data_IF_479546809983
#
_entry.id   IF_479546809983
#
_cell.length_a   1.000
_cell.length_b   1.000
_cell.length_c   1.000
_cell.angle_alpha   90.00
_cell.angle_beta   90.00
_cell.angle_gamma   90.00
#
_symmetry.space_group_name_H-M   'P 1'
#
loop_
_entity.id
_entity.type
_entity.pdbx_description
1 polymer ?
#
# COMPACT_ATOMS: atom_id res chain seq x y z
N UNK A 1 -9.27 15.28 2.54
CA UNK A 1 -9.91 14.19 2.49
C UNK A 1 -11.08 13.49 1.04
N UNK A 2 -10.78 12.44 0.47
CA UNK A 2 -11.47 11.93 -0.58
C UNK A 2 -12.85 10.96 0.21
N UNK A 3 -13.79 10.72 -0.76
CA UNK A 3 -14.83 9.69 -0.82
C UNK A 3 -13.88 8.66 -0.91
N UNK A 4 -14.67 7.21 0.07
CA UNK A 4 -13.70 5.81 0.00
C UNK A 4 -14.40 5.35 -1.33
N UNK A 5 -15.43 5.87 -2.10
CA UNK A 5 -16.38 5.35 -3.21
C UNK A 5 -15.21 5.96 -4.47
N UNK A 6 -14.95 7.11 -3.96
CA UNK A 6 -13.59 7.43 -5.37
C UNK A 6 -12.39 6.62 -5.30
N UNK A 7 -11.63 6.40 -4.30
CA UNK A 7 -10.63 5.59 -4.07
C UNK A 7 -10.77 4.30 -4.60
N UNK A 8 -12.04 3.53 -4.22
CA UNK A 8 -12.21 2.10 -4.62
C UNK A 8 -11.99 1.98 -6.13
N UNK A 9 -13.03 2.73 -6.84
CA UNK A 9 -13.16 3.64 -8.38
C UNK A 9 -11.92 3.41 -8.96
N UNK A 10 -10.92 3.94 -8.43
CA UNK A 10 -9.46 4.62 -8.43
C UNK A 10 -8.21 2.80 -8.48
N UNK A 11 -8.71 2.66 -7.32
CA UNK A 11 -8.12 1.30 -7.35
C UNK A 11 -8.32 0.13 -8.71
N UNK A 12 -9.86 -0.17 -8.76
CA UNK A 12 -9.90 -0.93 -9.68
C UNK A 12 -10.28 -0.34 -11.37
N UNK A 13 -9.61 0.77 -11.42
CA UNK A 13 -9.17 1.75 -12.95
C UNK A 13 -7.71 0.89 -12.83
N UNK A 14 -6.74 1.11 -11.62
CA UNK A 14 -5.64 0.58 -12.09
C UNK A 14 -5.17 -1.03 -12.35
N UNK A 15 -6.18 -1.67 -11.38
CA UNK A 15 -6.47 -3.02 -11.49
C UNK A 15 -7.03 -3.58 -12.28
N UNK A 16 -7.36 -3.09 -12.78
CA UNK A 16 -9.01 -4.22 -13.74
C UNK A 16 -10.22 -4.34 -13.09
N UNK A 17 -10.61 -5.36 -12.97
CA UNK A 17 -11.77 -6.34 -12.76
C UNK A 17 -10.81 -7.29 -11.60
N UNK A 18 -11.38 -7.04 -10.06
CA UNK A 18 -10.98 -7.37 -8.51
C UNK A 18 -11.58 -8.15 -7.78
N UNK A 19 -11.54 -9.25 -6.92
CA UNK A 19 -12.11 -9.79 -6.07
C UNK A 19 -12.37 -8.83 -5.29
N UNK A 20 -13.36 -8.58 -4.26
CA UNK A 20 -13.77 -8.05 -3.15
C UNK A 20 -13.17 -7.72 -2.52
N UNK A 21 -12.91 -9.12 -1.91
CA UNK A 21 -11.32 -9.27 -0.81
C UNK A 21 -10.19 -8.37 -0.83
N UNK A 22 -9.91 -8.43 -2.38
CA UNK A 22 -8.51 -8.07 -2.68
C UNK A 22 -8.63 -6.32 -2.86
N UNK A 23 -10.05 -5.50 -3.32
CA UNK A 23 -9.93 -4.35 -3.18
C UNK A 23 -9.86 -3.61 -1.52
N UNK A 24 -10.37 -4.96 -0.63
CA UNK A 24 -10.70 -3.96 0.17
C UNK A 24 -9.27 -4.12 1.12
N UNK A 25 -8.54 -5.00 0.64
CA UNK A 25 -6.91 -5.24 1.03
C UNK A 25 -6.25 -4.09 0.79
N UNK A 26 -6.26 -3.67 -0.43
CA UNK A 26 -5.95 -2.68 -1.13
C UNK A 26 -6.59 -1.07 -0.48
N UNK A 27 -7.32 -0.69 -0.15
CA UNK A 27 -7.92 0.52 0.69
C UNK A 27 -7.06 0.22 1.95
N UNK A 28 -7.02 -0.69 2.57
CA UNK A 28 -6.51 -0.93 3.64
C UNK A 28 -5.14 0.24 3.39
N UNK A 29 -4.07 -0.61 2.55
CA UNK A 29 -3.29 -0.55 2.27
C UNK A 29 -2.77 1.02 2.21
N UNK A 30 -3.70 1.69 1.13
CA UNK A 30 -3.76 2.90 0.51
C UNK A 30 -3.87 3.86 1.51
N UNK A 31 -4.75 3.55 2.64
CA UNK A 31 -5.06 4.77 3.92
C UNK A 31 -3.58 4.57 4.57
N UNK A 32 -2.94 3.08 4.89
CA UNK A 32 -1.89 2.86 5.70
C UNK A 32 -0.39 3.85 5.27
N UNK A 33 -0.51 3.60 4.01
CA UNK A 33 0.44 4.11 3.93
C UNK A 33 0.52 5.69 3.36
N UNK A 34 -0.83 6.26 3.07
CA UNK A 34 -1.07 8.05 3.06
C UNK A 34 -1.06 8.42 4.42
N UNK A 35 -1.76 7.71 5.27
CA UNK A 35 -1.26 8.17 6.31
C UNK A 35 0.39 8.21 7.34
N UNK A 36 0.62 7.21 6.84
CA UNK A 36 2.42 7.39 7.21
C UNK A 36 3.25 8.31 6.53
N UNK A 37 3.07 8.92 5.14
CA UNK A 37 3.96 9.02 4.27
C UNK A 37 2.85 11.13 4.49
N UNK A 38 2.14 11.68 5.09
CA UNK A 38 0.80 13.04 4.96
C UNK A 38 0.85 13.63 6.08
N UNK A 39 0.61 12.05 7.41
CA UNK A 39 0.07 12.44 8.58
C UNK A 39 -1.52 12.36 8.35
N UNK A 40 -2.49 12.68 7.20
CA UNK A 40 -3.32 12.75 7.27
C UNK A 40 -4.22 11.36 6.32
N UNK A 41 -5.35 11.73 6.63
CA UNK A 41 -6.11 10.10 5.82
C UNK A 41 -6.87 10.43 4.47
N UNK A 42 -6.82 9.20 3.75
CA UNK A 42 -7.34 9.56 2.64
C UNK A 42 -8.74 9.41 2.44
N UNK A 43 -9.47 8.80 3.02
CA UNK A 43 -10.74 8.93 3.41
C UNK A 43 -11.06 9.13 5.19
N UNK A 44 -12.58 9.04 5.32
CA UNK A 44 -12.66 9.59 6.23
C UNK A 44 -13.48 8.00 6.96
N UNK A 45 -13.75 7.19 6.14
CA UNK A 45 -14.53 5.92 6.50
C UNK A 45 -13.37 4.87 7.74
N UNK A 46 -14.20 4.47 8.48
CA UNK A 46 -13.81 3.65 9.54
C UNK A 46 -13.25 2.15 8.81
N UNK A 47 -12.12 1.45 9.11
CA UNK A 47 -11.65 0.01 8.95
C UNK A 47 -11.77 -0.56 9.85
N UNK A 48 -12.57 -1.85 9.94
CA UNK A 48 -12.68 -2.33 10.59
C UNK A 48 -11.75 -3.81 10.88
N UNK A 49 -11.68 -4.97 11.53
CA UNK A 49 -10.74 -5.97 11.71
C UNK A 49 -11.78 -6.70 11.68
N UNK A 50 -11.90 -7.21 10.44
CA UNK A 50 -13.19 -8.77 10.45
C UNK A 50 -11.90 -9.62 10.53
N UNK A 51 -12.82 -10.88 10.17
CA UNK A 51 -12.02 -12.28 10.84
C UNK A 51 -11.10 -12.47 9.37
N UNK A 52 -11.43 -11.98 7.90
CA UNK A 52 -10.71 -12.31 6.59
C UNK A 52 -10.08 -10.52 6.26
N UNK A 53 -9.45 -10.34 7.53
CA UNK A 53 -8.57 -9.64 7.72
C UNK A 53 -9.20 -7.88 7.42
N UNK A 54 -8.75 -6.62 7.10
CA UNK A 54 -8.99 -5.33 7.36
C UNK A 54 -10.24 -4.47 6.23
N UNK A 55 -12.08 -4.67 6.79
CA UNK A 55 -13.00 -4.06 5.73
C UNK A 55 -13.21 -2.85 5.84
N UNK A 56 -13.60 -2.13 5.17
CA UNK A 56 -14.29 -0.65 4.61
C UNK A 56 -15.98 -0.99 5.24
N UNK A 57 -16.50 -1.20 5.62
CA UNK A 57 -17.91 -1.60 6.05
C UNK A 57 -18.75 -0.41 4.53
N UNK A 58 -18.37 0.39 4.26
CA UNK A 58 -19.08 1.38 3.00
C UNK A 58 -19.07 0.82 2.07
N UNK A 59 -17.75 0.51 1.65
CA UNK A 59 -17.55 -0.28 0.55
C UNK A 59 -18.24 -1.78 0.30
N UNK A 60 -18.13 -2.68 1.27
CA UNK A 60 -18.50 -3.70 1.46
C UNK A 60 -20.13 -3.73 1.38
N UNK A 61 -21.14 -3.23 1.93
CA UNK A 61 -22.15 -2.84 1.68
C UNK A 61 -22.41 -2.96 0.00
N UNK A 62 -21.44 -2.55 -1.08
CA UNK A 62 -21.87 -2.54 -2.12
C UNK A 62 -21.32 -3.42 -2.99
N UNK A 63 -20.26 -4.38 -2.83
CA UNK A 63 -19.90 -5.71 -2.93
C UNK A 63 -20.28 -6.57 -2.31
N UNK A 64 -21.16 -7.12 -1.36
CA UNK A 64 -21.53 -8.41 -0.50
C UNK A 64 -22.03 -9.22 -1.60
N UNK A 65 -21.85 -10.13 -1.55
CA UNK A 65 -22.36 -11.44 -2.18
C UNK A 65 -21.41 -11.57 -4.01
N UNK A 66 -21.06 -10.42 -4.43
CA UNK A 66 -20.53 -10.15 -5.50
C UNK A 66 -19.09 -11.49 -5.42
N UNK A 67 -18.76 -12.38 -6.78
CA UNK A 67 -17.63 -12.90 -6.69
C UNK A 67 -16.78 -11.80 -6.97
N UNK A 68 -16.54 -10.83 -7.77
CA UNK A 68 -15.85 -10.17 -8.40
C UNK A 68 -16.72 -8.61 -8.67
N UNK A 69 -15.61 -7.78 -8.89
CA UNK A 69 -16.06 -6.25 -9.00
C UNK A 69 -15.17 -5.77 -10.76
N UNK A 70 -15.99 -5.37 -11.20
CA UNK A 70 -15.69 -5.29 -12.29
C UNK A 70 -15.49 -3.65 -12.75
N UNK A 71 -16.50 -2.85 -12.23
CA UNK A 71 -16.39 -1.33 -12.12
C UNK A 71 -17.40 -1.10 -10.70
N UNK A 72 -16.63 0.41 -10.66
CA UNK A 72 -17.37 0.98 -9.50
C UNK A 72 -18.25 2.29 -9.48
N UNK A 73 -19.59 1.89 -10.07
CA UNK A 73 -20.07 3.34 -9.98
C UNK A 73 -20.45 4.20 -9.35
N UNK A 74 -20.28 3.64 -7.85
CA UNK A 74 -20.47 4.82 -6.84
C UNK A 74 -19.54 5.87 -6.88
N UNK A 75 -18.52 6.02 -7.01
CA UNK A 75 -17.08 6.74 -7.28
C UNK A 75 -16.67 6.69 -8.62
N UNK A 76 -16.10 7.92 -8.68
CA UNK A 76 -15.15 8.56 -10.20
C UNK A 76 -14.04 9.17 -9.77
N UNK A 77 -12.73 8.03 -10.00
CA UNK A 77 -11.21 8.08 -9.84
C UNK A 77 -10.90 9.89 -10.04
N UNK A 78 -11.74 10.46 -11.60
CA UNK A 78 -11.25 12.10 -11.45
C UNK A 78 -11.31 12.96 -10.54
N UNK A 79 -12.29 12.60 -9.28
CA UNK A 79 -12.06 13.33 -8.43
C UNK A 79 -11.28 13.39 -6.96
N UNK A 80 -10.40 12.54 -7.47
CA UNK A 80 -8.93 12.09 -6.47
C UNK A 80 -8.25 13.55 -6.86
N UNK A 81 -7.58 13.93 -5.82
CA UNK A 81 -6.45 15.15 -5.49
C UNK A 81 -5.66 14.22 -6.40
N UNK A 82 -4.55 14.80 -6.80
CA UNK A 82 -2.84 14.36 -7.25
C UNK A 82 -2.18 13.02 -6.79
N UNK A 83 -2.07 13.83 -4.95
CA UNK A 83 -1.68 12.97 -3.75
C UNK A 83 -2.36 11.95 -3.69
N UNK A 84 -3.66 12.06 -3.59
CA UNK A 84 -4.35 10.15 -3.05
C UNK A 84 -4.46 9.49 -4.39
N UNK A 85 -4.41 10.16 -6.10
CA UNK A 85 -4.20 9.55 -7.09
C UNK A 85 -2.49 8.25 -7.00
N UNK A 86 -1.58 9.34 -7.07
CA UNK A 86 -0.34 8.72 -6.90
C UNK A 86 -0.07 7.41 -5.48
N UNK A 87 -0.45 7.60 -4.41
CA UNK A 87 -0.86 6.73 -3.19
C UNK A 87 -1.61 5.51 -3.76
N UNK A 88 -2.83 5.60 -4.69
CA UNK A 88 -3.25 4.91 -5.26
C UNK A 88 -2.37 3.68 -5.93
N UNK A 89 -1.84 4.34 -7.33
CA UNK A 89 -1.04 3.65 -8.16
C UNK A 89 0.47 3.11 -7.17
N UNK A 90 0.65 4.00 -6.92
CA UNK A 90 1.88 3.37 -5.87
C UNK A 90 1.63 2.31 -4.97
N UNK A 91 0.10 1.87 -4.32
CA UNK A 91 -0.05 0.94 -3.92
C UNK A 91 -0.64 -0.40 -4.65
N UNK A 92 -1.68 -0.14 -5.71
CA UNK A 92 -1.51 -1.13 -6.57
C UNK A 92 -0.04 -1.77 -7.46
N UNK A 93 0.59 -0.95 -7.77
CA UNK A 93 1.70 -1.20 -8.17
C UNK A 93 2.92 -2.48 -7.05
N UNK A 94 2.98 -1.69 -5.69
CA UNK A 94 3.49 -2.26 -4.39
C UNK A 94 3.15 -3.80 -4.44
N UNK A 95 1.68 -3.96 -4.63
CA UNK A 95 0.78 -5.01 -3.78
C UNK A 95 0.53 -5.65 -5.43
N UNK A 96 0.85 -5.47 -6.58
CA UNK A 96 0.25 -6.35 -7.58
C UNK A 96 0.71 -7.81 -8.34
N UNK A 97 2.07 -8.23 -7.44
CA UNK A 97 2.22 -9.43 -7.34
C UNK A 97 1.23 -10.55 -6.18
N UNK A 98 0.79 -9.96 -5.28
CA UNK A 98 -0.36 -10.75 -4.46
C UNK A 98 -1.39 -10.98 -4.55
N UNK A 99 -1.99 -12.07 -4.46
CA UNK A 99 -3.33 -12.46 -4.75
C UNK A 99 -4.29 -12.02 -3.45
N UNK A 100 -5.55 -12.04 -2.98
CA UNK A 100 -6.59 -11.57 -2.03
C UNK A 100 -6.55 -12.69 -1.09
N UNK A 101 -5.78 -13.90 -1.37
CA UNK A 101 -5.26 -14.51 0.10
C UNK A 101 -4.05 -14.48 0.71
N UNK A 102 -3.40 -14.00 -0.35
CA UNK A 102 -1.65 -13.64 0.37
C UNK A 102 -1.64 -12.36 1.17
N UNK A 103 -2.84 -11.36 0.59
CA UNK A 103 -2.93 -10.23 1.40
C UNK A 103 -3.52 -10.04 2.39
N UNK A 104 -4.69 -10.94 2.14
CA UNK A 104 -5.27 -11.47 3.41
C UNK A 104 -4.32 -11.67 4.69
N UNK A 105 -3.54 -13.16 4.15
CA UNK A 105 -2.32 -13.45 5.35
C UNK A 105 -1.99 -12.64 5.60
N UNK A 106 -1.19 -11.71 4.63
CA UNK A 106 -0.02 -10.29 5.70
C UNK A 106 -0.78 -9.34 6.61
N UNK A 107 -2.14 -9.12 6.41
CA UNK A 107 -3.09 -8.04 6.98
C UNK A 107 -3.03 -9.07 8.43
N UNK A 108 -3.30 -10.18 8.62
CA UNK A 108 -3.35 -11.43 9.62
C UNK A 108 -2.13 -10.88 10.72
N UNK A 109 -0.81 -10.40 9.92
CA UNK A 109 0.43 -10.39 10.89
C UNK A 109 1.13 -8.91 10.80
N UNK A 110 0.30 -8.07 10.15
CA UNK A 110 0.59 -6.92 10.66
C UNK A 110 -0.19 -6.29 12.08
N UNK A 111 -0.02 -5.09 12.92
CA UNK A 111 -0.12 -4.65 13.96
C UNK A 111 -1.10 -3.80 13.93
N UNK A 112 -1.63 -3.31 13.09
CA UNK A 112 -3.10 -2.50 12.87
C UNK A 112 -4.65 -3.43 13.01
N UNK A 113 -4.20 -4.44 12.40
CA UNK A 113 -4.86 -5.48 12.24
C UNK A 113 -5.27 -6.45 14.06
N UNK A 114 -4.27 -7.00 14.52
CA UNK A 114 -3.97 -7.30 15.74
C UNK A 114 -4.32 -7.01 16.55
N UNK A 115 -3.75 -5.68 17.04
CA UNK A 115 -4.21 -4.68 18.03
C UNK A 115 -5.53 -4.00 18.36
N UNK A 116 -6.44 -4.32 16.78
CA UNK A 116 -7.71 -3.92 17.07
C UNK A 116 -8.39 -4.90 17.75
N UNK A 117 -7.70 -6.31 17.31
CA UNK A 117 -8.88 -7.62 17.78
C UNK A 117 -8.29 -7.83 19.18
N UNK A 118 -7.60 -7.22 20.06
CA UNK A 118 -7.40 -7.41 21.28
C UNK A 118 -7.38 -9.06 21.70
N UNK A 119 -6.28 -9.63 21.02
CA UNK A 119 -6.22 -10.89 21.29
C UNK A 119 -7.02 -12.01 20.99
N UNK A 120 -8.38 -11.92 20.25
CA UNK A 120 -8.90 -12.82 19.79
C UNK A 120 -8.35 -13.95 18.75
N UNK A 121 -9.04 -14.67 18.84
CA UNK A 121 -8.57 -15.86 17.79
C UNK A 121 -8.45 -15.17 16.05
N UNK A 122 -7.91 -15.64 15.13
CA UNK A 122 -8.09 -14.95 13.89
C UNK A 122 -9.35 -15.56 13.16
N UNK A 123 -9.86 -16.22 13.85
CA UNK A 123 -11.58 -17.33 13.36
C UNK A 123 -11.77 -16.36 13.87
N UNK A 124 -12.29 -15.64 14.73
CA UNK A 124 -13.23 -14.83 15.94
C UNK A 124 -13.59 -13.84 14.72
N UNK A 125 -15.22 -13.54 14.84
CA UNK A 125 -15.51 -11.93 14.60
C UNK A 125 -15.21 -11.05 15.15
N UNK A 126 -14.85 -9.93 14.49
CA UNK A 126 -14.31 -8.61 15.51
C UNK A 126 -15.12 -7.80 14.07
N UNK A 127 -15.72 -6.59 14.95
CA UNK A 127 -15.73 -5.74 13.82
C UNK A 127 -15.38 -4.07 14.63
N UNK A 128 -14.30 -4.31 15.35
CA UNK A 128 -13.66 -3.35 16.10
C UNK A 128 -13.09 -2.80 14.73
N UNK A 129 -12.86 -1.00 15.14
CA UNK A 129 -12.18 -0.31 14.14
C UNK A 129 -10.77 -0.19 14.58
N UNK A 130 -10.34 -0.32 13.52
CA UNK A 130 -8.42 -0.13 13.65
C UNK A 130 -8.33 1.42 13.42
N UNK A 131 -7.07 1.46 14.70
CA UNK A 131 -6.60 2.52 15.05
C UNK A 131 -5.80 3.65 13.92
N UNK A 132 -5.98 4.85 13.49
CA UNK A 132 -5.61 5.43 12.43
C UNK A 132 -4.16 5.84 12.76
N UNK A 133 -3.79 6.21 13.97
CA UNK A 133 -2.77 6.45 15.19
C UNK A 133 -1.76 4.95 14.50
N UNK A 134 -2.25 3.94 15.03
CA UNK A 134 -1.04 1.95 15.02
C UNK A 134 -1.65 2.21 13.33
N UNK A 135 -2.08 2.01 13.04
CA UNK A 135 -1.91 2.44 11.60
C UNK A 135 -0.22 3.30 10.84
N UNK A 136 -0.72 4.77 11.06
CA UNK A 136 0.66 5.67 10.56
C UNK A 136 2.00 4.88 11.53
N UNK A 137 2.05 4.96 12.93
CA UNK A 137 3.05 4.34 13.23
C UNK A 137 3.65 3.08 12.67
N UNK A 138 2.78 2.22 12.71
CA UNK A 138 3.37 0.66 12.04
C UNK A 138 4.03 1.15 10.13
N UNK A 139 3.43 1.67 9.22
CA UNK A 139 3.84 1.68 8.28
C UNK A 139 4.72 2.83 8.15
N UNK A 140 4.78 3.76 9.15
CA UNK A 140 6.11 4.54 9.22
C UNK A 140 7.31 3.81 9.28
N UNK A 141 7.18 2.96 10.52
CA UNK A 141 8.46 2.21 10.66
C UNK A 141 9.21 1.71 9.63
N UNK A 142 7.92 1.16 8.59
CA UNK A 142 8.63 0.41 7.82
C UNK A 142 8.99 1.77 6.13
N UNK A 143 8.68 2.69 6.50
CA UNK A 143 9.13 3.38 5.70
C UNK A 143 10.85 4.04 6.50
N UNK A 144 10.96 3.58 7.20
CA UNK A 144 12.02 4.32 8.37
C UNK A 144 13.07 2.72 8.35
N UNK A 145 12.36 1.83 8.10
CA UNK A 145 13.40 0.48 7.62
C UNK A 145 13.77 0.46 6.77
N UNK A 146 13.24 0.61 5.71
CA UNK A 146 13.63 0.60 3.71
C UNK A 146 14.78 1.70 4.21
N UNK A 147 14.74 3.06 4.67
CA UNK A 147 15.91 4.22 4.53
C UNK A 147 16.94 3.52 5.45
N UNK A 148 16.84 2.92 6.44
CA UNK A 148 18.25 2.45 7.47
C UNK A 148 18.88 1.08 6.38
N UNK A 149 18.02 0.29 5.89
CA UNK A 149 18.04 -0.93 5.12
C UNK A 149 19.28 -0.06 3.67
N UNK A 150 18.65 0.77 3.06
CA UNK A 150 19.43 2.13 2.08
C UNK A 150 20.64 2.34 2.41
N UNK A 151 20.66 2.81 3.40
CA UNK A 151 22.00 3.61 4.21
C UNK A 151 22.47 2.01 4.62
N UNK A 152 22.38 1.00 4.56
CA UNK A 152 22.77 0.12 5.35
C UNK A 152 23.97 -0.47 4.16
N UNK A 153 23.27 -0.26 2.82
CA UNK A 153 23.58 -1.26 1.58
C UNK A 153 24.74 -0.42 1.15
N UNK A 154 24.50 1.14 0.72
CA UNK A 154 25.47 2.13 0.60
C UNK A 154 26.80 2.05 1.68
N UNK A 155 26.73 1.82 2.87
CA UNK A 155 27.72 1.81 4.15
C UNK A 155 28.68 0.74 3.22
N UNK A 156 27.95 -1.02 3.71
CA UNK A 156 28.60 -1.60 3.06
C UNK A 156 28.86 -1.49 1.39
N UNK A 157 28.86 -1.07 0.83
CA UNK A 157 29.30 -1.02 -0.77
C UNK A 157 30.68 -0.20 -0.57
N UNK A 158 30.68 0.45 0.24
CA UNK A 158 31.74 1.14 0.67
C UNK A 158 33.28 1.19 1.14
N UNK A 159 32.88 -0.20 2.14
CA UNK A 159 33.29 -0.80 2.94
C UNK A 159 34.19 -1.65 2.00
N UNK A 160 33.49 -2.21 0.89
CA UNK A 160 34.18 -3.14 0.10
C UNK A 160 35.02 -2.23 -1.51
N UNK A 161 34.96 -0.90 -1.19
CA UNK A 161 35.49 0.04 -2.25
C UNK A 161 34.83 0.48 -3.20
N UNK A 162 33.55 0.12 -3.39
CA UNK A 162 32.56 0.73 -3.96
C UNK A 162 32.17 2.14 -4.05
N UNK A 163 32.37 2.56 -4.93
CA UNK A 163 31.67 4.17 -4.71
C UNK A 163 30.32 4.33 -5.12
N UNK A 164 29.23 4.35 -4.40
CA UNK A 164 27.65 4.41 -4.82
C UNK A 164 27.21 5.74 -4.93
N UNK A 165 26.89 6.38 -5.82
CA UNK A 165 26.20 7.46 -6.73
C UNK A 165 25.14 7.95 -5.90
N UNK A 166 24.72 9.31 -5.72
CA UNK A 166 23.59 9.78 -5.56
C UNK A 166 22.32 9.72 -6.46
N UNK A 167 22.47 9.14 -7.47
CA UNK A 167 21.78 8.95 -8.19
C UNK A 167 21.47 7.48 -7.91
N UNK A 168 22.16 6.87 -8.11
CA UNK A 168 22.06 4.56 -7.63
C UNK A 168 21.40 5.01 -6.25
N UNK A 169 21.62 5.79 -5.11
CA UNK A 169 20.69 5.89 -4.03
C UNK A 169 19.32 6.57 -4.42
N UNK A 170 19.13 7.37 -5.43
CA UNK A 170 17.77 8.14 -5.92
C UNK A 170 16.78 6.67 -6.20
N UNK A 171 17.76 6.04 -7.30
CA UNK A 171 16.63 5.04 -8.26
C UNK A 171 16.18 3.84 -7.02
N UNK A 172 17.23 3.60 -6.18
CA UNK A 172 16.89 2.41 -4.72
C UNK A 172 16.02 3.09 -3.97
N UNK A 173 16.14 4.35 -3.62
CA UNK A 173 14.45 4.75 -3.15
C UNK A 173 13.50 5.34 -4.05
N UNK A 174 13.39 5.83 -5.03
CA UNK A 174 12.24 5.27 -6.14
C UNK A 174 11.74 4.09 -6.57
N UNK A 175 12.29 3.38 -6.35
CA UNK A 175 12.26 1.66 -6.25
C UNK A 175 11.32 1.47 -5.02
N UNK A 176 12.02 1.94 -4.22
CA UNK A 176 11.23 1.29 -2.84
C UNK A 176 9.48 2.72 -2.83
N UNK A 177 9.73 3.29 -3.18
CA UNK A 177 8.64 3.84 -3.12
C UNK A 177 7.69 3.89 -4.20
N UNK A 178 7.64 2.70 -5.47
CA UNK A 178 7.27 2.05 -6.30
C UNK A 178 7.36 2.98 -7.67
N UNK A 179 8.00 4.17 -7.83
CA UNK A 179 8.03 4.99 -8.78
C UNK A 179 8.77 4.59 -9.90
N UNK A 180 9.87 3.27 -9.75
CA UNK A 180 10.51 3.14 -10.73
C UNK A 180 10.55 1.41 -10.43
N UNK A 181 10.74 0.64 -11.53
CA UNK A 181 10.84 -1.24 -11.37
C UNK A 181 12.70 -1.24 -10.89
N UNK A 182 12.43 -2.09 -10.59
CA UNK A 182 14.27 -2.90 -9.95
C UNK A 182 14.72 -2.80 -11.71
N UNK A 183 13.88 -3.48 -12.91
CA UNK A 183 14.49 -3.67 -14.07
C UNK A 183 14.83 -2.02 -14.71
N UNK A 184 13.59 -1.11 -14.71
CA UNK A 184 13.79 0.46 -14.95
C UNK A 184 15.37 1.24 -14.54
N UNK A 185 15.16 0.79 -12.84
CA UNK A 185 16.68 1.12 -12.65
C UNK A 185 17.75 0.67 -13.34
N UNK A 186 17.80 -0.54 -13.22
CA UNK A 186 18.89 -1.21 -13.31
C UNK A 186 19.46 -0.65 -15.10
N UNK A 187 18.08 -0.23 -15.52
CA UNK A 187 18.32 -0.30 -17.40
C UNK A 187 19.02 1.50 -17.49
N UNK A 188 18.53 2.18 -16.94
CA UNK A 188 18.40 3.44 -16.45
C UNK A 188 20.13 3.77 -16.01
N UNK A 189 21.12 2.73 -15.26
CA UNK A 189 21.77 3.15 -14.87
C UNK A 189 23.34 2.52 -16.21
N UNK A 190 22.41 0.89 -16.34
CA UNK A 190 23.56 0.96 -17.78
C UNK A 190 23.49 1.83 -18.69
N UNK A 191 22.55 2.42 -19.18
CA UNK A 191 22.58 3.47 -19.91
C UNK A 191 23.46 5.20 -20.27
N UNK A 192 23.79 4.98 -18.40
CA UNK A 192 24.41 6.37 -18.77
C UNK A 192 26.35 5.46 -18.26
N UNK A 193 26.52 4.74 -18.34
CA UNK A 193 27.75 4.18 -18.83
C UNK A 193 28.22 3.89 -19.89
N UNK A 194 27.01 3.34 -20.40
CA UNK A 194 27.57 3.18 -22.35
C UNK A 194 27.45 4.46 -22.89
N UNK A 195 27.15 5.61 -22.59
CA UNK A 195 27.36 6.74 -23.35
C UNK A 195 28.60 7.72 -22.72
N UNK A 196 29.50 7.25 -22.18
CA UNK A 196 31.19 7.55 -22.00
C UNK A 196 32.17 6.63 -22.52
#
# INVERSE_FOLDING_TARGET
>A
VADVHDVAAAILAETGPDSPMRLQKLLYYVQGWHLAMTGEPVFPDRIEAWRAGPVVPEVYRHHEGKRAVAAWDEGDPKRLGNSYRETVRWVVERYAGFDRHQLSAMTHDEEPWRAARHGLADDEPSTEPLSRKVMAEYFGRLICDSETAITQAVANARLEGLDVSADAIADARAVDRGELTTDEAVRRRIRQFTKQ
#
